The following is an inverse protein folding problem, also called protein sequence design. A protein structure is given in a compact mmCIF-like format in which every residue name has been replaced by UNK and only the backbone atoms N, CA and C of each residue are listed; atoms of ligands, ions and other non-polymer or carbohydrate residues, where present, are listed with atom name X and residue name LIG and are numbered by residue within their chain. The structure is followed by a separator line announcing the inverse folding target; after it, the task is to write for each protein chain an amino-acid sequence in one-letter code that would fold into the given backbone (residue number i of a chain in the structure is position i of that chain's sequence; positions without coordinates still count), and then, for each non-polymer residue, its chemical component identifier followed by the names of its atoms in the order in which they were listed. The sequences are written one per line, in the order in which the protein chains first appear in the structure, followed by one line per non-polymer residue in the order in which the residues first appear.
data_IF_848494548405
#
_entry.id   IF_848494548405
#
_cell.length_a   1.000
_cell.length_b   1.000
_cell.length_c   1.000
_cell.angle_alpha   90.00
_cell.angle_beta   90.00
_cell.angle_gamma   90.00
#
_symmetry.space_group_name_H-M   'P 1'
#
loop_
_entity.id
_entity.type
_entity.pdbx_description
1 polymer ?
#
# COMPACT_ATOMS: atom_id res chain seq x y z
N UNK A 1 20.93 45.40 -6.90
CA UNK A 1 20.42 45.07 -7.95
C UNK A 1 20.56 42.99 -7.21
N UNK A 2 19.24 43.43 -6.57
CA UNK A 2 18.58 41.50 -6.18
C UNK A 2 18.11 41.26 -6.78
N UNK A 3 18.63 39.71 -6.97
CA UNK A 3 18.68 38.80 -7.53
C UNK A 3 17.32 37.83 -6.50
N UNK A 4 16.23 37.96 -6.61
CA UNK A 4 15.30 37.07 -6.23
C UNK A 4 14.87 35.89 -6.75
N UNK A 5 15.56 34.85 -6.44
CA UNK A 5 15.17 33.60 -6.61
C UNK A 5 14.04 33.03 -5.64
N UNK A 6 13.07 33.38 -6.92
CA UNK A 6 11.61 32.77 -6.23
C UNK A 6 11.70 31.03 -6.64
N UNK A 7 11.95 30.38 -5.72
CA UNK A 7 11.93 28.80 -5.35
C UNK A 7 10.41 28.89 -5.36
N UNK A 8 10.14 27.97 -6.79
CA UNK A 8 9.14 27.26 -7.24
C UNK A 8 8.69 26.21 -6.30
N UNK A 9 7.65 26.43 -5.82
CA UNK A 9 7.00 25.38 -5.34
C UNK A 9 7.17 24.09 -6.40
N UNK A 10 8.14 22.61 -5.90
CA UNK A 10 8.29 21.72 -6.67
C UNK A 10 6.93 20.91 -6.32
N UNK A 11 6.25 21.04 -7.03
CA UNK A 11 4.44 20.25 -6.96
C UNK A 11 5.14 18.76 -6.97
N UNK A 12 5.23 17.89 -6.41
CA UNK A 12 5.27 16.75 -5.91
C UNK A 12 3.90 15.90 -7.07
N UNK A 13 4.35 16.01 -8.35
CA UNK A 13 3.33 15.08 -9.17
C UNK A 13 3.14 13.88 -8.69
N UNK A 14 4.60 13.42 -7.78
CA UNK A 14 4.66 12.32 -7.26
C UNK A 14 4.13 11.83 -5.89
N UNK A 15 2.60 11.28 -6.60
CA UNK A 15 1.33 10.58 -5.36
C UNK A 15 2.01 9.45 -5.14
N UNK A 16 1.72 8.87 -4.07
CA UNK A 16 1.57 7.61 -3.56
C UNK A 16 0.24 6.99 -4.81
N UNK A 17 0.78 6.40 -5.99
CA UNK A 17 0.36 5.75 -7.27
C UNK A 17 -0.25 4.35 -6.33
N UNK A 18 -1.07 4.31 -5.96
CA UNK A 18 -1.71 2.88 -6.02
C UNK A 18 -1.91 2.38 -7.20
N UNK A 19 -1.17 1.38 -7.44
CA UNK A 19 -1.36 0.51 -8.80
C UNK A 19 -2.64 0.45 -9.65
N UNK A 20 -3.22 1.85 -10.81
CA UNK A 20 -4.13 2.19 -11.12
C UNK A 20 -4.86 0.70 -12.23
N UNK A 21 -3.24 0.15 -12.47
CA UNK A 21 -3.65 -1.25 -13.33
C UNK A 21 -4.27 -2.18 -12.56
N UNK A 22 -3.85 -2.64 -11.58
CA UNK A 22 -4.15 -3.95 -11.10
C UNK A 22 -5.94 -3.38 -10.51
N UNK A 23 -6.16 -2.36 -9.90
CA UNK A 23 -7.51 -1.83 -9.90
C UNK A 23 -8.29 -2.45 -10.55
N UNK A 24 -8.02 -1.79 -12.49
CA UNK A 24 -8.80 -1.89 -13.23
C UNK A 24 -8.99 -3.35 -13.43
N UNK A 25 -7.67 -4.17 -13.36
CA UNK A 25 -7.84 -5.46 -13.95
C UNK A 25 -8.42 -6.19 -13.38
N UNK A 26 -8.55 -5.80 -11.68
CA UNK A 26 -9.44 -6.67 -10.65
C UNK A 26 -11.03 -6.51 -11.27
N UNK A 27 -11.34 -5.14 -11.58
CA UNK A 27 -12.26 -4.07 -11.89
C UNK A 27 -12.92 -4.65 -12.12
N UNK A 28 -12.26 -5.21 -13.55
CA UNK A 28 -12.63 -5.79 -14.82
C UNK A 28 -13.29 -7.04 -14.46
N UNK A 29 -12.21 -8.03 -14.58
CA UNK A 29 -12.80 -9.60 -14.12
C UNK A 29 -13.75 -10.16 -13.66
N UNK A 30 -14.09 -9.12 -12.62
CA UNK A 30 -15.27 -9.90 -11.71
C UNK A 30 -16.80 -9.65 -12.71
N UNK A 31 -16.86 -8.50 -13.57
CA UNK A 31 -17.79 -8.21 -14.15
C UNK A 31 -18.21 -8.77 -15.30
N UNK A 32 -16.91 -9.15 -15.61
CA UNK A 32 -16.44 -9.77 -17.04
C UNK A 32 -17.19 -11.49 -17.07
N UNK A 33 -16.71 -12.01 -15.70
CA UNK A 33 -16.95 -13.01 -15.44
C UNK A 33 -18.14 -13.58 -15.93
N UNK A 34 -19.27 -12.75 -15.68
CA UNK A 34 -20.81 -13.09 -15.79
C UNK A 34 -21.22 -12.24 -17.38
N UNK A 35 -20.33 -11.96 -17.95
CA UNK A 35 -20.61 -10.94 -18.86
C UNK A 35 -21.63 -12.16 -20.58
N UNK A 36 -22.34 -11.77 -20.76
CA UNK A 36 -23.47 -11.88 -22.00
C UNK A 36 -21.81 -11.84 -23.35
N UNK A 37 -21.97 -12.55 -24.09
CA UNK A 37 -20.72 -12.75 -24.72
C UNK A 37 -20.80 -11.26 -26.25
N UNK A 38 -22.10 -11.19 -25.98
CA UNK A 38 -22.02 -9.92 -27.00
C UNK A 38 -21.65 -8.17 -26.76
N UNK A 39 -21.78 -8.32 -25.19
CA UNK A 39 -21.39 -7.13 -24.47
C UNK A 39 -19.94 -7.08 -23.30
N UNK A 40 -19.39 -8.38 -23.61
CA UNK A 40 -18.20 -8.51 -22.69
C UNK A 40 -17.00 -7.44 -22.70
N UNK A 41 -16.85 -6.73 -24.39
CA UNK A 41 -15.81 -5.55 -24.34
C UNK A 41 -16.17 -4.40 -23.41
N UNK A 42 -17.58 -4.18 -23.86
CA UNK A 42 -18.30 -3.05 -22.47
C UNK A 42 -18.16 -3.47 -21.28
N UNK A 43 -18.44 -4.29 -20.85
CA UNK A 43 -18.59 -4.83 -19.68
C UNK A 43 -17.47 -4.80 -19.10
N UNK A 44 -16.35 -5.37 -19.52
CA UNK A 44 -14.63 -5.28 -18.96
C UNK A 44 -14.73 -3.69 -18.87
N UNK A 45 -14.44 -2.83 -19.80
CA UNK A 45 -14.35 -1.34 -19.87
C UNK A 45 -15.34 -0.96 -18.30
N UNK A 46 -16.16 -1.07 -18.32
CA UNK A 46 -17.43 -0.33 -17.38
C UNK A 46 -16.95 -0.96 -15.79
N UNK A 47 -16.42 -2.09 -15.94
CA UNK A 47 -16.08 -2.66 -14.83
C UNK A 47 -14.08 -1.99 -14.38
N UNK A 48 -13.74 -2.36 -15.28
CA UNK A 48 -12.32 -1.45 -15.15
C UNK A 48 -12.32 0.37 -14.30
N UNK A 49 -13.49 1.18 -15.37
CA UNK A 49 -12.93 1.64 -15.13
C UNK A 49 -13.96 2.22 -13.44
N UNK A 50 -14.95 1.12 -13.24
CA UNK A 50 -15.62 1.50 -12.10
C UNK A 50 -14.58 0.81 -10.79
N UNK A 51 -13.68 0.04 -11.20
CA UNK A 51 -12.88 -0.53 -9.99
C UNK A 51 -11.61 0.65 -10.10
N UNK A 52 -11.82 1.28 -10.66
CA UNK A 52 -10.63 2.55 -10.34
C UNK A 52 -11.11 3.70 -9.93
N UNK A 53 -12.72 4.22 -10.11
CA UNK A 53 -13.67 5.08 -9.05
C UNK A 53 -12.98 5.14 -7.87
N UNK A 54 -12.93 4.42 -6.81
CA UNK A 54 -12.46 4.50 -5.94
C UNK A 54 -11.30 5.50 -5.34
N UNK A 55 -10.25 5.35 -5.88
CA UNK A 55 -9.51 6.46 -5.66
C UNK A 55 -9.34 7.89 -6.24
N UNK A 56 -10.62 8.05 -6.89
CA UNK A 56 -10.62 9.46 -7.38
C UNK A 56 -10.80 10.08 -5.92
N UNK A 57 -10.67 9.97 -4.85
CA UNK A 57 -10.77 10.35 -3.20
C UNK A 57 -9.46 11.04 -3.32
N UNK A 58 -8.54 10.26 -4.09
CA UNK A 58 -6.48 11.19 -4.28
C UNK A 58 -7.23 13.02 -4.64
N UNK A 59 -8.22 13.24 -5.13
CA UNK A 59 -8.89 14.62 -5.30
C UNK A 59 -8.98 15.76 -4.34
N UNK A 60 -9.21 14.42 -2.93
CA UNK A 60 -9.56 15.73 -1.55
C UNK A 60 -8.08 16.06 -1.55
N UNK A 61 -7.86 17.40 -1.67
CA UNK A 61 -6.64 17.66 -0.67
C UNK A 61 -7.02 19.15 -0.79
N UNK A 62 -6.42 19.93 0.06
CA UNK A 62 -5.85 20.98 0.82
C UNK A 62 -4.36 21.69 0.21
N UNK A 63 -4.81 22.81 0.12
CA UNK A 63 -3.22 23.20 -0.41
C UNK A 63 -2.97 23.81 1.48
N UNK A 64 -3.42 23.76 2.05
CA UNK A 64 -3.06 24.38 3.37
C UNK A 64 -2.75 23.13 4.33
N UNK A 65 -3.25 22.04 4.71
CA UNK A 65 -3.54 20.73 5.54
C UNK A 65 -2.69 19.98 4.66
N UNK A 66 -1.17 19.51 4.72
CA UNK A 66 -0.42 18.57 3.94
C UNK A 66 -1.36 16.76 3.81
N UNK A 67 -1.56 16.39 5.20
CA UNK A 67 -2.01 15.42 5.57
C UNK A 67 -3.59 14.88 5.24
N UNK A 68 -4.14 15.65 5.11
CA UNK A 68 -5.68 15.73 4.65
C UNK A 68 -6.14 14.48 3.68
N UNK A 69 -5.10 13.88 2.68
CA UNK A 69 -5.08 13.13 1.73
C UNK A 69 -4.89 11.53 1.93
N UNK A 70 -4.35 11.74 3.16
CA UNK A 70 -3.46 10.70 4.19
C UNK A 70 -5.28 10.06 5.11
N UNK A 71 -5.94 11.14 5.53
CA UNK A 71 -7.21 10.83 6.45
C UNK A 71 -7.75 10.22 4.98
N UNK A 72 -8.16 11.10 4.13
CA UNK A 72 -9.51 10.33 3.10
C UNK A 72 -9.07 9.66 2.32
N UNK A 73 -7.65 9.28 1.80
CA UNK A 73 -7.59 8.15 0.70
C UNK A 73 -8.06 6.69 1.47
N UNK A 74 -8.47 6.48 1.08
CA UNK A 74 -8.92 4.89 1.46
C UNK A 74 -9.59 4.49 2.65
N UNK A 75 -10.23 5.82 2.88
CA UNK A 75 -11.72 5.78 3.82
C UNK A 75 -13.08 5.59 3.43
N UNK A 76 -14.28 6.77 3.30
CA UNK A 76 -15.21 5.72 3.23
C UNK A 76 -15.73 5.65 1.20
N UNK A 77 -14.91 6.00 0.43
CA UNK A 77 -15.23 5.17 -1.05
C UNK A 77 -14.43 3.62 -1.16
N UNK A 78 -13.75 3.44 -0.01
CA UNK A 78 -13.19 2.38 -0.40
C UNK A 78 -14.06 0.89 0.58
N UNK A 79 -15.11 1.42 1.41
CA UNK A 79 -16.10 1.20 2.03
C UNK A 79 -17.18 0.32 1.57
N UNK A 80 -17.58 -1.11 2.17
CA UNK A 80 -18.35 -1.69 2.42
C UNK A 80 -19.96 -1.10 2.11
N UNK A 81 -20.08 -0.23 2.63
CA UNK A 81 -21.06 0.91 2.84
C UNK A 81 -21.63 1.73 1.70
N UNK A 82 -20.03 2.16 1.00
CA UNK A 82 -20.11 2.87 -0.23
C UNK A 82 -20.38 2.38 -0.95
N UNK A 83 -20.39 0.90 -1.09
CA UNK A 83 -20.24 0.15 -2.94
C UNK A 83 -21.39 0.26 -3.47
N UNK A 84 -22.33 0.15 -2.78
CA UNK A 84 -23.59 0.43 -3.90
C UNK A 84 -24.16 2.12 -4.23
N UNK A 85 -23.18 3.07 -3.09
CA UNK A 85 -23.31 4.16 -3.81
C UNK A 85 -22.38 5.03 -4.91
N UNK A 86 -21.07 4.41 -4.93
CA UNK A 86 -20.01 4.13 -5.84
C UNK A 86 -20.09 3.97 -7.27
N UNK A 87 -20.87 2.57 -6.99
CA UNK A 87 -21.73 1.85 -7.90
C UNK A 87 -22.97 2.43 -8.74
N UNK A 88 -23.66 3.47 -8.33
CA UNK A 88 -24.77 4.04 -9.11
C UNK A 88 -24.07 5.46 -9.45
N UNK A 89 -22.69 5.89 -9.04
CA UNK A 89 -22.34 6.90 -9.12
C UNK A 89 -21.58 6.81 -10.62
N UNK A 90 -21.19 5.53 -10.84
CA UNK A 90 -20.30 5.09 -12.16
C UNK A 90 -21.30 4.77 -13.27
N UNK A 91 -22.48 4.35 -12.80
CA UNK A 91 -23.72 3.65 -13.33
C UNK A 91 -24.37 5.30 -14.11
N UNK A 92 -24.27 6.00 -13.11
CA UNK A 92 -25.42 7.45 -13.47
C UNK A 92 -24.29 8.05 -14.56
N UNK A 93 -22.70 8.12 -14.50
CA UNK A 93 -21.97 8.43 -15.19
C UNK A 93 -21.58 7.61 -16.55
N UNK A 94 -21.72 6.42 -16.71
CA UNK A 94 -21.76 5.79 -18.33
C UNK A 94 -23.12 5.67 -18.96
N UNK A 95 -24.07 5.87 -18.24
CA UNK A 95 -24.95 5.97 -18.49
C UNK A 95 -25.87 6.09 -20.06
N UNK A 96 -24.76 7.68 -20.78
CA UNK A 96 -25.12 8.42 -21.69
C UNK A 96 -24.74 7.56 -22.64
N UNK A 97 -23.67 6.78 -22.48
CA UNK A 97 -22.84 6.44 -23.33
C UNK A 97 -23.03 4.62 -23.60
N UNK A 98 -23.39 4.28 -23.17
CA UNK A 98 -24.12 3.02 -22.81
C UNK A 98 -25.32 2.20 -22.98
N UNK A 99 -26.49 3.80 -23.20
CA UNK A 99 -28.04 3.71 -22.87
C UNK A 99 -28.83 2.40 -23.87
N UNK A 100 -28.05 2.98 -25.13
CA UNK A 100 -28.41 2.24 -26.81
C UNK A 100 -28.17 0.85 -26.73
N UNK A 101 -27.32 -0.12 -25.76
CA UNK A 101 -26.89 -1.19 -25.66
C UNK A 101 -27.19 -2.35 -24.64
N UNK A 102 -27.24 -1.22 -23.58
CA UNK A 102 -27.53 -2.02 -21.88
C UNK A 102 -28.40 -1.42 -21.62
N UNK A 103 -29.38 -1.94 -20.57
CA UNK A 103 -30.27 -1.53 -19.43
C UNK A 103 -29.86 -1.18 -18.21
N UNK A 104 -30.39 0.46 -17.62
CA UNK A 104 -29.66 1.13 -16.17
C UNK A 104 -29.19 0.39 -15.30
N UNK A 105 -30.27 -0.87 -15.09
CA UNK A 105 -30.35 -1.93 -13.63
C UNK A 105 -28.94 -2.31 -14.25
N UNK A 106 -28.30 -2.95 -15.40
CA UNK A 106 -27.58 -4.02 -15.86
C UNK A 106 -25.65 -3.74 -15.67
N UNK A 107 -26.41 -1.95 -16.12
CA UNK A 107 -25.00 -1.04 -16.09
C UNK A 107 -24.32 -1.13 -14.47
N UNK A 108 -25.63 -0.82 -13.41
CA UNK A 108 -25.43 -0.68 -12.18
C UNK A 108 -24.66 -2.18 -11.27
N UNK A 109 -25.23 -3.27 -12.21
CA UNK A 109 -24.79 -4.53 -11.17
C UNK A 109 -23.38 -4.77 -11.80
N UNK A 110 -22.98 -4.14 -12.80
CA UNK A 110 -21.56 -3.85 -13.39
C UNK A 110 -20.75 -3.20 -12.96
N UNK A 111 -20.75 -2.58 -12.31
CA UNK A 111 -20.41 -0.91 -12.29
C UNK A 111 -20.12 -0.86 -10.45
N UNK A 112 -21.41 -1.79 -10.11
CA UNK A 112 -21.04 -1.82 -8.52
C UNK A 112 -20.04 -3.32 -8.52
N UNK A 113 -20.46 -4.35 -9.35
CA UNK A 113 -19.23 -5.42 -8.93
C UNK A 113 -18.04 -4.85 -9.50
N UNK A 114 -17.45 -4.03 -9.98
CA UNK A 114 -16.08 -3.67 -10.24
C UNK A 114 -15.68 -2.73 -9.60
N UNK A 115 -16.86 -1.99 -9.13
CA UNK A 115 -16.65 -0.50 -7.68
C UNK A 115 -15.82 -1.53 -6.49
N UNK A 116 -16.92 -2.72 -5.80
CA UNK A 116 -16.89 -3.43 -5.14
C UNK A 116 -15.47 -4.46 -4.56
N UNK A 117 -14.59 -4.58 -5.61
CA UNK A 117 -13.25 -5.18 -5.58
C UNK A 117 -11.98 -4.48 -5.05
N UNK A 118 -12.48 -3.31 -5.41
CA UNK A 118 -11.13 -2.43 -5.11
C UNK A 118 -10.87 -2.01 -3.76
N UNK A 119 -11.59 -1.96 -2.69
CA UNK A 119 -11.21 -2.07 -0.90
C UNK A 119 -11.03 -3.03 -0.74
N UNK A 120 -11.68 -4.71 -1.46
CA UNK A 120 -10.73 -5.45 -1.18
C UNK A 120 -9.69 -5.95 -1.19
N UNK A 121 -8.93 -5.36 -2.87
CA UNK A 121 -7.44 -5.54 -3.13
C UNK A 121 -6.95 -4.69 -1.99
N UNK A 122 -7.45 -3.62 -1.61
CA UNK A 122 -6.54 -2.70 -1.20
C UNK A 122 -6.28 -3.08 0.43
N UNK A 123 -7.46 -3.73 0.83
CA UNK A 123 -6.87 -4.49 2.41
C UNK A 123 -5.96 -5.76 2.51
N UNK A 124 -5.85 -6.12 1.01
CA UNK A 124 -5.14 -7.05 0.96
C UNK A 124 -3.26 -6.60 0.97
N UNK A 125 -3.24 -5.35 0.76
CA UNK A 125 -1.66 -4.49 0.80
C UNK A 125 -1.66 -4.00 1.99
N UNK A 126 -0.61 -3.44 2.62
CA UNK A 126 0.29 -3.15 3.86
C UNK A 126 -0.48 -1.77 4.05
N UNK A 127 -0.97 -0.96 3.20
CA UNK A 127 -1.20 0.41 3.91
C UNK A 127 -2.50 0.24 4.59
N UNK A 128 -3.84 -0.28 4.62
CA UNK A 128 -4.72 -0.56 5.16
C UNK A 128 -6.03 0.22 4.69
N UNK A 129 -6.89 -0.44 5.01
CA UNK A 129 -8.38 0.51 4.15
C UNK A 129 -9.27 0.62 5.04
N UNK A 130 -9.95 1.46 5.24
CA UNK A 130 -11.42 1.57 6.20
C UNK A 130 -12.43 0.69 5.68
N UNK A 131 -12.11 -0.67 4.96
CA UNK A 131 -13.64 -1.44 4.68
C UNK A 131 -14.82 -1.40 5.23
N UNK A 132 -14.93 -0.82 7.14
CA UNK A 132 -15.95 -1.26 7.60
C UNK A 132 -16.73 0.28 8.47
N UNK A 133 -15.92 1.61 7.54
CA UNK A 133 -16.86 3.00 7.99
C UNK A 133 -17.88 2.78 7.06
N UNK A 134 -18.49 3.96 7.74
CA UNK A 134 -18.20 4.15 9.23
C UNK A 134 -18.44 3.90 10.67
N UNK A 135 -18.58 2.77 10.84
CA UNK A 135 -18.71 1.76 11.98
C UNK A 135 -17.73 1.75 12.55
N UNK A 136 -16.47 1.19 11.51
CA UNK A 136 -14.59 1.35 12.61
C UNK A 136 -14.17 2.23 11.54
N UNK A 137 -13.38 2.74 12.21
CA UNK A 137 -12.00 3.09 11.83
C UNK A 137 -10.34 2.55 11.97
N UNK A 138 -10.84 1.36 12.01
CA UNK A 138 -9.62 0.28 11.99
C UNK A 138 -9.14 -0.08 10.60
N UNK A 139 -8.12 0.66 10.13
CA UNK A 139 -7.28 0.25 9.16
C UNK A 139 -6.87 -1.46 8.61
N UNK A 140 -8.14 -2.01 8.17
CA UNK A 140 -7.36 -3.47 7.49
C UNK A 140 -6.06 -3.28 6.78
N UNK A 141 -5.92 -4.45 7.01
CA UNK A 141 -4.33 -4.70 6.25
C UNK A 141 -4.05 -5.76 6.25
N UNK A 142 -4.26 -6.89 5.60
CA UNK A 142 -3.67 -8.54 5.39
C UNK A 142 -2.45 -8.65 5.06
N UNK A 143 -1.43 -7.81 4.41
CA UNK A 143 -0.57 -7.88 4.02
C UNK A 143 0.27 -9.47 3.20
N UNK A 144 -1.02 -9.46 2.35
CA UNK A 144 -0.65 -10.89 1.58
C UNK A 144 -0.19 -10.48 0.03
N UNK A 145 -0.31 -8.88 -0.26
CA UNK A 145 0.07 -9.10 -1.48
C UNK A 145 0.56 -7.22 -1.83
N UNK A 146 1.76 -7.06 -2.31
CA UNK A 146 2.43 -5.64 -2.89
C UNK A 146 1.73 -4.59 -3.10
N UNK A 147 1.32 -3.49 -3.12
CA UNK A 147 0.87 -2.63 -4.02
C UNK A 147 0.98 -2.69 -5.47
N UNK A 148 2.54 -3.01 -5.77
CA UNK A 148 2.62 -3.48 -7.43
C UNK A 148 3.04 -4.61 -7.07
N UNK A 149 2.57 -5.51 -8.02
CA UNK A 149 3.15 -6.91 -8.05
C UNK A 149 2.42 -7.38 -9.47
N UNK A 150 3.36 -7.59 -10.29
CA UNK A 150 3.45 -7.97 -11.89
C UNK A 150 2.54 -9.08 -11.79
N UNK A 151 3.12 -9.69 -11.04
CA UNK A 151 2.81 -11.78 -11.06
C UNK A 151 1.61 -11.87 -10.58
N UNK A 152 0.62 -11.33 -9.98
CA UNK A 152 -0.88 -10.97 -9.94
C UNK A 152 -1.49 -10.30 -10.98
N UNK A 153 -0.97 -9.14 -11.44
CA UNK A 153 -1.74 -8.25 -12.50
C UNK A 153 -1.49 -8.85 -14.07
N UNK A 154 -0.37 -8.79 -14.29
CA UNK A 154 0.04 -9.26 -15.70
C UNK A 154 -0.92 -10.43 -16.01
N UNK A 155 -0.76 -11.52 -15.41
CA UNK A 155 -1.53 -13.15 -15.83
C UNK A 155 -3.24 -12.81 -15.61
N UNK A 156 -3.66 -12.14 -15.20
CA UNK A 156 -5.36 -11.45 -14.57
C UNK A 156 -5.85 -10.88 -15.81
N UNK A 157 -4.87 -9.68 -16.33
CA UNK A 157 -4.64 -9.29 -17.99
C UNK A 157 -4.77 -9.65 -18.72
N UNK A 158 -3.86 -10.62 -18.79
CA UNK A 158 -3.70 -11.74 -19.61
C UNK A 158 -5.56 -12.62 -20.12
N UNK A 159 -5.67 -13.12 -19.08
CA UNK A 159 -6.88 -13.51 -19.02
C UNK A 159 -8.21 -12.80 -19.64
N UNK A 160 -8.11 -11.40 -18.61
CA UNK A 160 -9.23 -10.57 -19.50
C UNK A 160 -9.17 -9.95 -21.08
N UNK A 161 -7.72 -10.28 -21.30
CA UNK A 161 -7.72 -9.77 -22.89
C UNK A 161 -8.21 -10.65 -23.49
N UNK A 162 -7.98 -12.55 -22.96
CA UNK A 162 -8.57 -13.46 -23.68
C UNK A 162 -9.87 -13.46 -23.97
N UNK A 163 -10.48 -13.18 -23.00
CA UNK A 163 -12.12 -13.18 -22.37
C UNK A 163 -12.63 -12.04 -23.56
N UNK A 164 -11.99 -10.96 -24.06
CA UNK A 164 -12.64 -10.60 -24.74
C UNK A 164 -12.57 -10.37 -25.96
N UNK A 165 -11.11 -11.23 -26.61
CA UNK A 165 -10.90 -11.81 -27.50
C UNK A 165 -11.65 -13.15 -28.19
N UNK A 166 -11.92 -13.84 -26.76
CA UNK A 166 -13.02 -15.23 -27.74
C UNK A 166 -14.06 -14.67 -27.09
N UNK A 167 -14.45 -13.49 -26.70
CA UNK A 167 -15.69 -13.34 -26.33
C UNK A 167 -16.65 -14.70 -25.48
N UNK A 168 -15.53 -15.05 -24.03
CA UNK A 168 -16.03 -16.31 -23.55
C UNK A 168 -15.93 -15.50 -22.26
N UNK A 169 -16.53 -15.78 -21.28
CA UNK A 169 -16.77 -15.44 -19.68
C UNK A 169 -15.52 -16.28 -18.51
N UNK A 170 -15.24 -17.50 -19.86
CA UNK A 170 -14.69 -18.94 -19.05
C UNK A 170 -13.11 -18.12 -18.56
N UNK A 171 -12.76 -17.30 -19.58
CA UNK A 171 -11.18 -16.99 -18.92
C UNK A 171 -11.15 -15.67 -17.94
N UNK A 172 -12.11 -15.11 -17.94
CA UNK A 172 -11.76 -14.42 -16.56
C UNK A 172 -12.00 -15.42 -15.37
N UNK A 173 -12.70 -16.28 -15.26
CA UNK A 173 -13.46 -17.19 -14.60
C UNK A 173 -11.73 -17.53 -14.26
N UNK A 174 -11.25 -18.15 -15.18
CA UNK A 174 -9.91 -18.64 -14.49
C UNK A 174 -8.70 -17.98 -14.14
N UNK A 175 -8.69 -16.66 -15.12
CA UNK A 175 -8.30 -15.46 -13.79
C UNK A 175 -8.30 -15.32 -12.99
N UNK A 176 -9.50 -15.12 -12.45
CA UNK A 176 -9.74 -14.98 -10.77
C UNK A 176 -9.70 -15.76 -9.88
N UNK A 177 -10.04 -17.15 -10.25
CA UNK A 177 -9.17 -18.02 -9.20
C UNK A 177 -7.81 -18.81 -9.34
N UNK A 178 -6.98 -18.22 -10.20
CA UNK A 178 -5.25 -17.94 -10.14
C UNK A 178 -5.18 -16.62 -9.44
N UNK A 179 -5.81 -15.41 -10.15
CA UNK A 179 -5.90 -14.04 -8.23
C UNK A 179 -5.64 -14.68 -7.00
N UNK A 180 -6.81 -15.48 -6.73
CA UNK A 180 -7.47 -16.09 -5.64
C UNK A 180 -6.63 -16.66 -4.83
N UNK A 181 -5.81 -17.92 -5.70
CA UNK A 181 -4.61 -18.93 -5.34
C UNK A 181 -3.29 -17.97 -5.38
N UNK A 182 -3.12 -17.21 -5.85
CA UNK A 182 -1.62 -16.32 -5.86
C UNK A 182 -2.05 -15.62 -4.21
N UNK A 183 -3.55 -14.76 -3.85
CA UNK A 183 -3.65 -14.36 -2.83
C UNK A 183 -3.22 -15.15 -1.55
N UNK A 184 -4.37 -16.07 -1.82
CA UNK A 184 -4.10 -17.58 -0.80
C UNK A 184 -2.93 -17.94 -0.49
N UNK A 185 -1.65 -17.83 -0.89
CA UNK A 185 -0.28 -18.39 -1.23
C UNK A 185 0.42 -17.07 -0.60
N UNK A 186 0.16 -15.53 -0.79
CA UNK A 186 0.46 -14.77 0.15
C UNK A 186 0.05 -14.47 1.50
N UNK A 187 -0.82 -15.06 1.59
CA UNK A 187 -1.79 -15.07 3.11
C UNK A 187 -0.25 -16.42 3.35
N UNK A 188 -0.17 -17.30 3.24
CA UNK A 188 0.65 -18.33 3.41
C UNK A 188 2.00 -18.00 3.83
N UNK A 189 2.28 -17.52 3.01
CA UNK A 189 4.05 -17.05 2.99
C UNK A 189 4.38 -15.99 3.75
N UNK A 190 2.89 -14.97 4.24
CA UNK A 190 3.09 -13.84 5.23
C UNK A 190 3.38 -14.66 6.71
N UNK A 191 2.59 -15.70 7.25
CA UNK A 191 2.46 -16.16 8.12
C UNK A 191 3.88 -17.15 8.05
N UNK A 192 4.66 -17.82 7.45
CA UNK A 192 5.60 -18.70 6.76
C UNK A 192 6.57 -16.89 7.62
N UNK A 193 6.79 -16.26 6.86
CA UNK A 193 7.47 -15.29 7.00
C UNK A 193 7.84 -14.88 8.92
N UNK A 194 6.09 -14.32 9.17
CA UNK A 194 6.48 -14.00 10.85
C UNK A 194 6.69 -15.04 11.69
N UNK A 195 6.36 -16.52 11.07
CA UNK A 195 7.21 -17.60 12.33
C UNK A 195 8.59 -17.87 12.06
N UNK A 196 9.30 -16.95 11.36
CA UNK A 196 10.64 -16.69 10.75
C UNK A 196 10.86 -15.60 11.75
N UNK A 197 10.59 -14.84 11.47
CA UNK A 197 10.40 -13.47 12.63
C UNK A 197 10.24 -13.98 13.91
N UNK A 198 9.32 -14.42 14.61
CA UNK A 198 9.14 -14.97 15.67
C UNK A 198 10.43 -16.29 16.02
N UNK A 199 10.86 -17.07 15.57
CA UNK A 199 12.25 -17.71 16.09
C UNK A 199 13.50 -16.45 15.99
N UNK A 200 13.46 -15.54 15.03
CA UNK A 200 14.73 -14.50 14.93
C UNK A 200 14.47 -13.32 16.52
N UNK A 201 13.29 -13.27 16.93
CA UNK A 201 12.90 -12.46 17.87
C UNK A 201 13.74 -13.26 19.34
N UNK A 202 13.15 -14.65 19.29
CA UNK A 202 13.37 -15.49 20.29
C UNK A 202 14.71 -15.67 20.79
N UNK A 203 15.33 -15.94 19.12
CA UNK A 203 17.34 -16.33 19.76
C UNK A 203 17.82 -14.83 19.82
N UNK A 204 17.35 -13.71 19.74
CA UNK A 204 17.49 -12.27 20.77
C UNK A 204 17.31 -11.91 21.91
N UNK A 205 16.86 -13.40 22.42
CA UNK A 205 15.93 -13.14 23.72
C UNK A 205 14.61 -11.94 23.77
N UNK A 206 14.16 -11.83 22.94
CA UNK A 206 13.15 -11.14 22.95
C UNK A 206 11.86 -12.16 22.64
N UNK A 207 10.83 -12.30 23.55
CA UNK A 207 9.93 -13.57 24.21
C UNK A 207 8.43 -12.65 23.81
N UNK A 208 7.45 -13.38 23.56
CA UNK A 208 6.15 -12.82 23.55
C UNK A 208 5.41 -11.74 22.48
N UNK A 209 6.48 -11.53 21.62
CA UNK A 209 6.66 -10.42 20.20
C UNK A 209 5.44 -10.50 19.88
N UNK A 210 4.31 -9.50 19.01
CA UNK A 210 3.82 -9.56 17.97
C UNK A 210 4.80 -9.19 16.57
N UNK A 211 4.84 -10.11 15.59
CA UNK A 211 5.31 -9.97 14.58
C UNK A 211 4.56 -9.69 13.67
N UNK A 212 4.99 -8.54 12.59
CA UNK A 212 4.30 -8.31 11.16
C UNK A 212 5.06 -8.39 9.77
N UNK A 213 4.71 -9.12 9.27
CA UNK A 213 5.56 -9.57 7.56
C UNK A 213 4.52 -8.90 6.59
N UNK A 214 5.87 -7.42 6.17
CA UNK A 214 5.13 -6.83 5.08
C UNK A 214 5.37 -7.79 3.20
N UNK A 215 4.62 -7.76 2.51
CA UNK A 215 4.96 -8.15 0.99
C UNK A 215 5.75 -6.87 0.99
N UNK A 216 7.42 -7.28 0.19
CA UNK A 216 8.14 -6.54 -0.65
C UNK A 216 7.54 -6.09 -2.81
N UNK A 217 8.07 -5.41 -2.33
CA UNK A 217 7.62 -4.74 -4.35
C UNK A 217 7.73 -6.19 -5.41
N UNK A 218 6.36 -6.36 -5.98
CA UNK A 218 6.52 -7.58 -6.74
C UNK A 218 6.89 -8.74 -6.77
N UNK A 219 6.34 -9.12 -5.65
CA UNK A 219 6.62 -10.75 -5.29
C UNK A 219 5.75 -10.94 -3.58
N UNK A 220 5.83 -12.66 -3.56
CA UNK A 220 5.52 -13.37 -2.38
C UNK A 220 6.51 -13.73 -2.06
N UNK A 221 7.67 -13.64 -1.99
CA UNK A 221 8.89 -15.02 -1.28
C UNK A 221 9.40 -13.42 -0.26
N UNK A 222 9.92 -12.58 -0.42
CA UNK A 222 10.87 -11.58 0.29
C UNK A 222 9.87 -10.90 0.92
N UNK A 223 10.22 -10.63 2.49
CA UNK A 223 9.09 -9.91 2.78
C UNK A 223 9.79 -9.12 4.03
N UNK A 224 9.60 -7.84 4.47
CA UNK A 224 10.00 -7.13 5.42
C UNK A 224 9.32 -7.47 6.96
N UNK A 225 10.36 -7.95 7.96
CA UNK A 225 9.80 -8.53 9.20
C UNK A 225 9.79 -7.33 10.01
N UNK A 226 8.80 -7.01 11.13
CA UNK A 226 8.96 -6.04 11.70
C UNK A 226 8.34 -6.51 13.08
N UNK A 227 8.77 -6.43 14.48
CA UNK A 227 8.75 -6.35 15.74
C UNK A 227 8.81 -5.47 16.64
N UNK A 228 7.85 -5.20 17.61
CA UNK A 228 8.92 -4.34 19.10
C UNK A 228 8.79 -5.20 20.26
N UNK A 229 9.95 -4.72 20.75
CA UNK A 229 10.29 -5.39 21.71
C UNK A 229 10.87 -3.82 22.63
N UNK A 230 10.40 -3.87 24.22
CA UNK A 230 10.40 -2.83 24.64
C UNK A 230 10.15 -1.51 23.75
N UNK A 231 10.99 -0.57 23.91
CA UNK A 231 10.72 1.01 23.43
C UNK A 231 11.93 0.62 22.35
N UNK A 232 11.87 -0.29 21.39
CA UNK A 232 12.53 -0.10 19.62
C UNK A 232 11.63 -1.25 19.45
N UNK A 233 12.07 -0.93 17.82
CA UNK A 233 11.31 -1.72 16.97
C UNK A 233 12.66 -2.44 16.25
N UNK A 234 12.56 -3.67 15.67
CA UNK A 234 13.74 -4.62 15.13
C UNK A 234 12.93 -4.65 13.91
N UNK A 235 13.68 -4.86 12.93
CA UNK A 235 13.16 -4.84 11.40
C UNK A 235 14.41 -5.94 10.51
N UNK A 236 14.12 -6.99 10.34
CA UNK A 236 14.99 -7.59 9.54
C UNK A 236 14.21 -8.18 7.93
N UNK A 237 14.76 -8.56 7.15
CA UNK A 237 13.96 -9.16 5.90
C UNK A 237 14.30 -10.86 5.74
N UNK A 238 12.95 -11.52 5.53
CA UNK A 238 12.79 -13.04 5.20
C UNK A 238 12.51 -13.04 4.04
N UNK A 239 13.48 -13.80 3.53
CA UNK A 239 13.00 -14.83 2.10
C UNK A 239 12.44 -15.87 2.74
N UNK A 240 11.26 -16.40 2.14
CA UNK A 240 10.69 -18.16 2.43
C UNK A 240 10.36 -18.22 0.52
N UNK A 241 10.61 -20.24 0.54
CA UNK A 241 10.57 -20.80 -0.82
C UNK A 241 9.36 -20.51 -1.08
N UNK A 242 8.86 -20.82 -2.27
CA UNK A 242 7.59 -21.27 -2.27
C UNK A 242 7.01 -22.68 -2.38
N UNK A 243 7.71 -23.55 -2.10
CA UNK A 243 7.24 -25.00 -2.03
C UNK A 243 8.17 -25.47 -0.85
N UNK A 244 8.65 -24.84 0.18
CA UNK A 244 9.84 -25.04 1.52
C UNK A 244 11.05 -24.71 0.84
N UNK A 245 11.85 -25.45 1.72
CA UNK A 245 13.20 -25.15 2.14
C UNK A 245 13.67 -24.26 3.15
N UNK A 246 14.97 -24.19 3.29
CA UNK A 246 14.99 -23.40 4.30
C UNK A 246 15.08 -21.66 4.09
N UNK A 247 14.00 -21.00 5.28
CA UNK A 247 14.31 -19.48 5.10
C UNK A 247 15.61 -18.54 5.14
N UNK A 248 15.94 -17.69 4.24
CA UNK A 248 16.60 -16.89 4.41
C UNK A 248 16.78 -15.72 4.95
N UNK A 249 17.36 -15.42 6.06
CA UNK A 249 17.75 -14.26 6.72
C UNK A 249 18.57 -12.89 6.26
N UNK A 250 18.06 -12.12 6.09
CA UNK A 250 18.54 -10.32 5.75
C UNK A 250 19.00 -9.69 6.86
N UNK A 251 19.94 -9.80 7.80
CA UNK A 251 19.88 -9.14 9.27
C UNK A 251 19.38 -7.24 9.08
N UNK A 252 18.71 -6.76 9.45
CA UNK A 252 18.65 -5.42 9.57
C UNK A 252 19.05 -4.83 10.60
N UNK A 253 18.16 -3.94 11.21
CA UNK A 253 18.48 -3.14 12.16
C UNK A 253 17.44 -3.03 13.37
N UNK A 254 17.66 -1.86 14.32
CA UNK A 254 16.75 -1.41 15.50
C UNK A 254 16.69 0.13 15.56
N UNK A 255 15.84 0.64 15.72
CA UNK A 255 14.86 1.87 16.21
C UNK A 255 14.68 2.35 17.45
N UNK A 256 14.48 3.03 18.08
CA UNK A 256 13.69 3.48 19.15
C UNK A 256 12.43 3.54 18.30
N UNK A 257 11.03 3.40 18.95
CA UNK A 257 9.57 3.84 18.90
C UNK A 257 9.61 5.28 19.27
N UNK A 258 8.90 6.15 18.58
CA UNK A 258 8.74 7.35 18.58
C UNK A 258 7.95 7.97 20.18
N UNK A 259 8.99 8.29 20.76
CA UNK A 259 8.17 9.05 21.75
C UNK A 259 8.22 10.07 21.90
N UNK A 260 6.77 10.68 21.77
CA UNK A 260 6.70 12.50 21.03
C UNK A 260 7.69 13.43 22.49
N UNK A 261 7.18 12.79 23.64
CA UNK A 261 7.37 13.53 25.15
C UNK A 261 9.21 14.02 25.16
N UNK A 262 9.59 13.03 24.70
CA UNK A 262 11.75 12.93 24.61
C UNK A 262 11.66 13.92 23.62
N UNK A 263 11.86 13.29 22.57
CA UNK A 263 11.89 13.60 21.28
C UNK A 263 11.69 14.94 21.12
N UNK A 264 10.65 15.45 21.21
CA UNK A 264 9.88 16.80 20.49
C UNK A 264 9.75 17.35 22.03
N UNK A 265 10.02 17.67 22.92
CA UNK A 265 10.13 18.29 24.32
C UNK A 265 9.28 19.82 23.93
N UNK A 266 9.55 20.26 22.93
CA UNK A 266 9.19 21.59 22.12
C UNK A 266 7.84 22.15 21.69
N UNK A 267 7.46 20.51 21.58
CA UNK A 267 6.32 20.28 20.72
C UNK A 267 4.93 20.57 21.64
N UNK A 268 4.23 21.92 21.86
CA UNK A 268 3.54 22.12 22.74
C UNK A 268 2.16 21.42 22.17
N UNK A 269 1.64 21.03 23.36
CA UNK A 269 -0.25 20.78 23.38
C UNK A 269 -1.01 21.34 22.62
N UNK A 270 -1.54 20.84 21.60
CA UNK A 270 -2.64 21.58 21.33
C UNK A 270 -2.26 22.51 19.76
N UNK A 271 -0.70 22.57 19.74
CA UNK A 271 -0.06 23.10 17.61
C UNK A 271 -0.60 22.07 16.94
N UNK A 272 -0.82 22.60 15.50
CA UNK A 272 -1.04 22.01 15.03
C UNK A 272 0.03 20.81 14.12
N UNK A 273 1.24 21.29 14.51
CA UNK A 273 2.23 20.23 14.40
C UNK A 273 2.07 18.67 15.50
N UNK A 274 1.66 19.16 16.51
CA UNK A 274 0.94 17.97 17.25
C UNK A 274 -0.11 17.24 17.02
N UNK A 275 -1.35 17.82 16.73
CA UNK A 275 -1.98 17.17 15.91
C UNK A 275 -2.19 16.53 14.69
N UNK A 276 -0.92 17.10 14.18
CA UNK A 276 -0.39 15.56 12.62
C UNK A 276 0.26 14.98 12.91
N UNK A 277 1.13 15.43 13.39
CA UNK A 277 1.95 13.71 14.21
C UNK A 277 1.13 12.87 15.02
N UNK A 278 -0.05 12.88 15.72
CA UNK A 278 -1.19 11.79 16.07
C UNK A 278 -1.86 11.85 15.06
N UNK A 279 -2.18 12.20 13.72
CA UNK A 279 -3.19 12.34 12.26
C UNK A 279 -1.82 11.08 11.75
N UNK A 280 -0.12 11.21 11.56
CA UNK A 280 0.75 10.40 11.04
C UNK A 280 0.88 9.07 11.88
N UNK A 281 0.51 9.06 13.25
CA UNK A 281 0.19 8.26 13.73
C UNK A 281 -0.67 7.11 13.31
N UNK A 282 -2.14 7.31 13.64
CA UNK A 282 -2.97 6.87 12.86
C UNK A 282 -3.02 6.50 11.45
N UNK A 283 -2.27 7.13 10.54
CA UNK A 283 -2.16 6.68 9.31
C UNK A 283 -1.09 5.57 9.66
N UNK A 284 -0.43 5.40 9.95
CA UNK A 284 1.03 4.59 9.79
C UNK A 284 0.97 3.29 11.07
N UNK A 285 -0.41 3.10 11.62
CA UNK A 285 -0.66 2.38 12.56
C UNK A 285 0.49 2.29 13.86
N UNK A 286 0.78 3.41 14.28
CA UNK A 286 1.58 3.39 15.57
C UNK A 286 3.17 3.37 14.88
N UNK A 287 3.36 2.40 13.24
CA UNK A 287 4.79 2.24 12.90
C UNK A 287 5.84 3.41 12.62
N UNK A 288 5.97 4.43 13.67
CA UNK A 288 6.72 5.85 13.45
C UNK A 288 7.92 5.82 14.48
N UNK A 289 9.27 5.82 13.68
CA UNK A 289 10.38 5.97 14.33
C UNK A 289 10.98 7.48 13.60
N UNK A 290 11.94 7.85 14.58
CA UNK A 290 12.75 9.35 13.76
C UNK A 290 13.84 8.63 12.65
N UNK A 291 13.91 9.76 11.58
CA UNK A 291 14.80 9.48 10.74
C UNK A 291 16.35 9.20 11.26
N UNK A 292 17.34 8.25 11.11
CA UNK A 292 18.51 8.40 12.13
C UNK A 292 19.59 9.64 11.15
N UNK A 293 18.97 10.02 10.48
CA UNK A 293 19.74 11.17 9.34
C UNK A 293 19.27 12.68 9.90
N UNK A 294 18.01 12.60 10.74
CA UNK A 294 17.22 13.77 10.92
C UNK A 294 16.42 13.99 11.70
N UNK A 295 17.13 14.33 13.12
CA UNK A 295 15.97 14.54 14.15
C UNK A 295 14.55 15.07 13.78
N UNK A 296 14.69 15.86 13.00
CA UNK A 296 13.03 16.62 12.94
C UNK A 296 12.02 15.41 11.41
N UNK A 297 12.25 14.68 11.25
CA UNK A 297 12.45 13.70 10.30
C UNK A 297 11.28 12.74 10.99
N UNK A 298 9.81 12.26 11.41
CA UNK A 298 9.42 11.34 11.72
C UNK A 298 8.61 10.51 10.33
N UNK A 299 9.53 8.95 10.31
CA UNK A 299 9.34 7.95 9.47
C UNK A 299 8.07 7.30 9.70
N UNK A 300 7.11 6.54 8.05
CA UNK A 300 6.32 6.12 8.31
C UNK A 300 7.36 4.46 8.11
N UNK A 301 8.06 3.52 9.38
CA UNK A 301 8.83 2.46 8.78
C UNK A 301 8.20 1.06 8.55
N UNK A 302 7.07 1.25 7.64
CA UNK A 302 6.54 0.21 7.27
C UNK A 302 7.28 -0.22 5.99
N UNK A 303 7.46 1.30 5.05
CA UNK A 303 8.20 0.82 4.06
C UNK A 303 9.44 1.76 3.48
N UNK A 304 9.99 0.41 2.99
CA UNK A 304 11.68 1.16 2.86
C UNK A 304 12.12 0.70 1.25
N UNK A 305 13.33 0.91 0.84
CA UNK A 305 13.32 0.32 -0.43
C UNK A 305 14.40 -0.94 -0.65
N UNK A 306 14.76 -1.43 0.68
CA UNK A 306 15.54 -2.50 1.20
C UNK A 306 14.48 -2.95 2.24
N UNK A 307 13.85 -4.38 2.27
CA UNK A 307 13.12 -4.37 3.38
C UNK A 307 13.87 -4.67 4.67
N UNK A 308 14.94 -4.60 4.66
CA UNK A 308 16.14 -4.77 6.04
C UNK A 308 16.30 -3.35 6.82
N UNK A 309 15.92 -2.22 6.01
CA UNK A 309 16.38 -1.30 6.32
C UNK A 309 14.66 -0.70 7.13
N UNK A 310 15.60 0.58 7.81
CA UNK A 310 14.67 1.37 8.64
C UNK A 310 14.76 2.99 7.86
N UNK A 311 15.00 2.94 6.54
CA UNK A 311 14.78 4.13 5.81
C UNK A 311 13.69 4.52 5.23
N UNK A 312 12.55 5.40 5.92
CA UNK A 312 10.55 5.51 5.49
C UNK A 312 11.08 6.09 3.99
N UNK A 313 10.06 5.58 3.21
CA UNK A 313 9.80 6.29 1.80
C UNK A 313 9.40 7.09 1.59
N UNK A 314 8.62 8.05 3.29
CA UNK A 314 7.50 9.09 2.76
C UNK A 314 7.85 9.16 5.03
N UNK A 315 7.54 10.52 5.05
CA UNK A 315 7.63 10.70 7.15
C UNK A 315 6.83 12.14 6.37
N UNK A 316 6.93 12.72 8.16
CA UNK A 316 6.76 14.14 7.79
C UNK A 316 7.70 14.62 8.98
N UNK A 317 7.93 15.86 8.23
CA UNK A 317 9.05 17.43 8.92
C UNK A 317 8.74 17.71 9.82
N UNK A 318 8.51 18.36 11.27
CA UNK A 318 8.65 19.49 12.11
C UNK A 318 9.26 20.29 12.45
N UNK A 319 9.00 21.52 12.74
CA UNK A 319 10.08 22.42 12.47
C UNK A 319 9.61 23.34 13.89
N UNK A 320 10.60 23.48 14.59
CA UNK A 320 10.95 24.09 16.41
C UNK A 320 10.62 25.54 16.00
N UNK A 321 10.93 26.28 14.73
CA UNK A 321 11.23 27.61 15.03
C UNK A 321 9.72 27.84 14.05
N UNK A 322 8.36 26.92 13.74
CA UNK A 322 7.37 27.52 13.19
C UNK A 322 6.25 27.79 14.13
N UNK A 323 5.02 28.95 13.71
CA UNK A 323 4.04 29.22 14.92
C UNK A 323 2.88 28.08 14.92
N UNK A 324 2.50 28.52 16.20
CA UNK A 324 1.88 26.88 16.80
C UNK A 324 0.27 26.47 15.62
N UNK A 325 -0.23 27.31 15.01
CA UNK A 325 -0.74 27.16 13.49
C UNK A 325 -0.66 26.55 12.34
N UNK A 326 1.42 26.45 12.17
CA UNK A 326 1.66 25.79 11.25
C UNK A 326 1.82 24.30 10.87
N UNK A 327 1.21 23.49 10.26
CA UNK A 327 0.86 22.11 10.01
C UNK A 327 2.73 21.49 9.46
N UNK A 328 3.25 20.57 9.18
CA UNK A 328 3.94 19.75 9.06
C UNK A 328 4.48 19.55 8.00
N UNK A 329 5.41 19.14 7.27
CA UNK A 329 5.71 18.82 5.98
C UNK A 329 5.87 17.64 5.62
N UNK A 330 4.74 17.37 4.60
CA UNK A 330 5.01 15.95 4.70
C UNK A 330 5.75 15.56 3.10
N UNK A 331 7.23 14.83 3.55
CA UNK A 331 8.02 14.50 2.85
C UNK A 331 7.96 12.96 1.68
N UNK A 332 8.63 12.82 0.49
CA UNK A 332 8.64 11.56 0.13
C UNK A 332 9.74 11.44 -0.33
N UNK A 333 11.12 10.64 -0.01
CA UNK A 333 11.83 10.74 -0.72
C UNK A 333 11.94 8.96 -1.07
N UNK A 334 11.88 9.24 -2.72
CA UNK A 334 12.52 8.08 -3.51
C UNK A 334 13.44 7.96 -4.08
N UNK A 335 14.64 8.12 -3.61
CA UNK A 335 15.95 7.60 -4.29
C UNK A 335 15.74 6.43 -5.10
N UNK A 336 16.14 5.63 -5.76
CA UNK A 336 16.12 4.54 -6.86
C UNK A 336 17.93 4.67 -6.57
N UNK A 337 18.45 3.85 -5.87
CA UNK A 337 19.70 4.12 -6.58
C UNK A 337 19.94 2.26 -7.14
N UNK A 338 21.11 2.30 -8.11
CA UNK A 338 21.34 1.24 -8.53
C UNK A 338 21.51 0.10 -7.69
N UNK A 339 22.22 0.73 -6.76
CA UNK A 339 22.83 -0.36 -5.69
C UNK A 339 21.93 -0.96 -5.07
N UNK A 340 20.94 -0.09 -4.70
CA UNK A 340 19.83 -1.03 -4.22
C UNK A 340 18.73 -1.61 -4.52
N UNK A 341 18.74 -1.23 -5.69
CA UNK A 341 18.14 -2.55 -6.59
C UNK A 341 18.76 -3.66 -6.81
N UNK A 342 20.01 -3.42 -7.38
CA UNK A 342 20.61 -4.90 -7.45
C UNK A 342 20.61 -5.84 -5.76
N UNK A 343 20.96 -4.92 -4.97
CA UNK A 343 20.46 -5.46 -3.73
C UNK A 343 19.02 -6.81 -3.02
N UNK A 344 18.35 -5.66 -3.49
CA UNK A 344 17.12 -6.48 -3.60
C UNK A 344 16.92 -7.49 -4.77
N UNK A 345 17.44 -7.32 -6.19
CA UNK A 345 17.74 -8.75 -6.15
C UNK A 345 18.27 -9.81 -5.95
N UNK A 346 19.22 -9.31 -5.28
CA UNK A 346 20.23 -10.50 -4.49
C UNK A 346 19.49 -11.12 -3.54
N UNK A 347 18.55 -10.00 -2.48
CA UNK A 347 17.42 -10.94 -1.70
C UNK A 347 16.70 -11.93 -2.28
N UNK A 348 15.80 -11.33 -2.99
CA UNK A 348 14.48 -11.56 -4.64
C UNK A 348 15.38 -13.33 -4.36
N UNK A 349 16.17 -13.35 -5.16
CA UNK A 349 17.13 -14.74 -5.75
C UNK A 349 17.52 -15.37 -4.86
N UNK A 350 17.23 -15.20 -3.55
CA UNK A 350 18.22 -15.54 -2.18
C UNK A 350 19.61 -15.81 -2.35
N UNK A 351 20.29 -14.87 -2.60
CA UNK A 351 21.79 -15.00 -2.80
C UNK A 351 22.37 -14.82 -1.21
N UNK A 352 23.71 -15.05 -1.06
CA UNK A 352 23.80 -14.83 0.59
C UNK A 352 24.27 -13.57 0.69
N UNK A 353 23.86 -13.16 2.29
CA UNK A 353 23.89 -11.52 2.97
C UNK A 353 25.24 -11.17 2.16
N UNK A 354 26.49 -11.86 2.48
CA UNK A 354 27.62 -11.57 2.16
C UNK A 354 27.69 -10.58 0.93
N UNK A 355 27.26 -11.26 -0.63
CA UNK A 355 27.07 -10.55 -1.71
C UNK A 355 26.10 -9.39 -1.65
N UNK A 356 25.42 -8.83 -0.64
CA UNK A 356 24.80 -7.56 -0.40
C UNK A 356 25.97 -5.99 -0.19
N UNK A 357 26.05 -5.37 -1.38
CA UNK A 357 27.02 -4.59 -1.34
C UNK A 357 26.10 -3.37 -0.30
N UNK A 358 27.64 -2.76 0.54
CA UNK A 358 26.93 -1.46 1.18
C UNK A 358 26.41 -2.10 2.63
N UNK A 359 26.39 -3.06 3.19
CA UNK A 359 26.07 -3.08 4.27
C UNK A 359 27.83 -3.94 5.44
N UNK A 360 27.93 -2.55 5.17
CA UNK A 360 29.27 -2.56 6.23
C UNK A 360 28.70 -2.78 7.58
N UNK A 361 29.29 -2.97 8.00
CA UNK A 361 29.43 -3.50 9.83
C UNK A 361 29.64 -2.23 10.25
N UNK A 362 28.96 -1.92 11.05
CA UNK A 362 28.93 -0.63 12.47
C UNK A 362 28.14 -1.02 13.36
#
# INVERSE_FOLDING_TARGET
MDSWHTARPHGSRDLLTVDPLSQAVVGAAVPQSFAPKQHIGTITLLGALAGMAPDLDVLIRSSTDPLLFLEYHRQFTHSFFFIPFGGLICALAFWPFVRKRMRFRYIYIVTTAGYATHGLLDACTTYGTLLLWPFSFERIAWNTIAVIDPLFTIPLLAFIVAGVIRRSPAWPRFGLVLALCYLGLGYVQRDRAEAVGEQLASSRGHHDVAVSAKPTLGNVLLWKVIYRHEERFWVDAVRVGVMGGEPKVYPGGSVAVLDRASQFPWLADGSQQAKDLARFDWFSSGYLALDSRDANRVIDMRYSMLPNEIDGLWGIRLDRTAGNATHVTYEVKRSVDKTRFDNLLVMLIGQDASSISGVGAD
#
